data_IF_211869548026
#
_entry.id   IF_211869548026
#
_cell.length_a   1.000
_cell.length_b   1.000
_cell.length_c   1.000
_cell.angle_alpha   90.00
_cell.angle_beta   90.00
_cell.angle_gamma   90.00
#
_symmetry.space_group_name_H-M   'P 1'
#
loop_
_entity.id
_entity.type
_entity.pdbx_description
1 polymer ?
#
# COMPACT_ATOMS: atom_id res chain seq x y z
N UNK A 1 -23.57 -17.61 8.94
CA UNK A 1 -22.61 -17.43 9.07
C UNK A 1 -21.36 -16.31 8.66
N UNK A 2 -22.04 -15.58 8.04
CA UNK A 2 -21.44 -14.22 7.60
C UNK A 2 -21.94 -13.18 9.57
N UNK A 3 -22.96 -13.16 9.89
CA UNK A 3 -23.29 -12.44 11.09
C UNK A 3 -22.08 -12.77 11.83
N UNK A 4 -21.60 -13.92 12.46
CA UNK A 4 -20.86 -14.54 13.41
C UNK A 4 -19.73 -14.08 13.33
N UNK A 5 -18.75 -14.45 11.80
CA UNK A 5 -17.93 -13.84 11.18
C UNK A 5 -17.64 -12.06 11.79
N UNK A 6 -18.68 -11.47 11.81
CA UNK A 6 -18.16 -10.23 11.70
C UNK A 6 -18.10 -9.53 13.42
N UNK A 7 -18.93 -10.48 14.18
CA UNK A 7 -18.81 -10.48 15.71
C UNK A 7 -20.44 -8.91 16.15
N UNK A 8 -21.00 -9.36 14.70
CA UNK A 8 -22.09 -8.20 15.10
C UNK A 8 -23.96 -8.77 15.23
N UNK A 9 -24.05 -8.08 16.51
CA UNK A 9 -25.27 -8.53 17.34
C UNK A 9 -26.41 -8.22 16.32
N UNK A 10 -26.40 -7.41 15.23
CA UNK A 10 -27.46 -6.93 14.34
C UNK A 10 -27.16 -7.83 13.00
N UNK A 11 -28.26 -7.82 12.37
CA UNK A 11 -28.93 -8.25 11.05
C UNK A 11 -28.24 -7.01 9.90
N UNK A 12 -27.45 -8.06 9.36
CA UNK A 12 -26.77 -7.61 8.38
C UNK A 12 -27.69 -6.99 7.12
N UNK A 13 -27.86 -5.63 6.33
CA UNK A 13 -28.52 -5.64 5.33
C UNK A 13 -28.13 -6.82 4.62
N UNK A 14 -29.40 -7.35 3.45
CA UNK A 14 -29.39 -7.96 2.29
C UNK A 14 -28.21 -7.26 1.01
N UNK A 15 -28.08 -6.40 1.53
CA UNK A 15 -27.10 -5.99 0.03
C UNK A 15 -25.46 -5.62 0.61
N UNK A 16 -25.27 -5.50 1.99
CA UNK A 16 -23.77 -5.83 2.75
C UNK A 16 -23.73 -7.42 2.12
N UNK A 17 -25.07 -7.86 2.93
CA UNK A 17 -24.49 -9.82 2.39
C UNK A 17 -24.54 -9.99 0.82
N UNK A 18 -24.87 -9.91 -0.07
CA UNK A 18 -24.77 -9.67 -1.32
C UNK A 18 -23.15 -9.04 -1.64
N UNK A 19 -22.73 -7.76 -1.39
CA UNK A 19 -21.44 -7.54 -1.76
C UNK A 19 -20.48 -8.44 -0.81
N UNK A 20 -20.40 -8.90 0.43
CA UNK A 20 -19.52 -9.47 0.95
C UNK A 20 -19.17 -10.83 0.36
N UNK A 21 -20.52 -11.25 -0.43
CA UNK A 21 -20.58 -12.68 -1.27
C UNK A 21 -19.83 -12.49 -2.51
N UNK A 22 -19.92 -11.02 -3.27
CA UNK A 22 -18.98 -10.44 -4.34
C UNK A 22 -17.34 -10.80 -4.08
N UNK A 23 -17.43 -9.89 -3.24
CA UNK A 23 -15.94 -10.00 -2.78
C UNK A 23 -15.06 -11.19 -2.56
N UNK A 24 -15.65 -12.37 -1.61
CA UNK A 24 -15.27 -13.67 -1.53
C UNK A 24 -15.82 -14.22 -2.59
N UNK A 25 -16.74 -14.58 -3.06
CA UNK A 25 -16.72 -15.28 -4.41
C UNK A 25 -16.03 -14.93 -5.65
N UNK A 26 -16.04 -13.35 -6.25
CA UNK A 26 -15.98 -12.76 -7.68
C UNK A 26 -14.26 -12.45 -7.54
N UNK A 27 -13.88 -11.60 -6.12
CA UNK A 27 -12.53 -11.02 -5.97
C UNK A 27 -11.35 -11.84 -5.52
N UNK A 28 -12.12 -13.38 -4.99
CA UNK A 28 -11.38 -13.77 -4.41
C UNK A 28 -10.68 -13.82 -2.77
N UNK A 29 -11.20 -12.87 -1.69
CA UNK A 29 -10.76 -12.54 -0.59
C UNK A 29 -11.19 -13.56 -0.06
N UNK A 30 -10.49 -14.10 0.90
CA UNK A 30 -10.78 -14.36 2.30
C UNK A 30 -12.28 -14.10 2.96
N UNK A 31 -12.72 -15.08 3.92
CA UNK A 31 -13.55 -14.58 4.79
C UNK A 31 -13.21 -13.39 5.54
N UNK A 32 -12.49 -13.25 5.94
CA UNK A 32 -11.43 -12.98 7.13
C UNK A 32 -10.82 -11.65 6.25
N UNK A 33 -10.66 -11.50 5.34
CA UNK A 33 -9.97 -10.31 4.69
C UNK A 33 -11.70 -9.10 4.17
N UNK A 34 -12.50 -10.28 3.77
CA UNK A 34 -13.65 -9.07 3.37
C UNK A 34 -14.76 -8.63 5.10
N UNK A 35 -14.04 -9.37 5.83
CA UNK A 35 -14.60 -8.93 6.88
C UNK A 35 -14.25 -7.50 7.51
N UNK A 36 -12.43 -7.97 7.43
CA UNK A 36 -11.57 -6.90 8.32
C UNK A 36 -11.91 -5.49 7.29
N UNK A 37 -12.23 -5.74 5.73
CA UNK A 37 -12.52 -4.13 4.55
C UNK A 37 -14.28 -3.86 5.11
N UNK A 38 -14.66 -4.58 5.87
CA UNK A 38 -16.23 -4.24 6.18
C UNK A 38 -16.08 -3.86 7.32
N UNK A 39 -15.34 -4.30 8.27
CA UNK A 39 -14.72 -3.25 9.39
C UNK A 39 -14.51 -1.34 9.20
N UNK A 40 -13.87 -1.94 8.06
CA UNK A 40 -13.18 -0.36 7.97
C UNK A 40 -14.56 0.74 7.44
N UNK A 41 -15.86 -0.11 7.23
CA UNK A 41 -16.89 0.86 6.76
C UNK A 41 -17.41 1.79 7.77
N UNK A 42 -17.15 0.56 9.12
CA UNK A 42 -17.59 1.36 10.55
C UNK A 42 -17.27 2.65 10.53
N UNK A 43 -15.56 2.42 10.57
CA UNK A 43 -14.43 3.76 10.67
C UNK A 43 -14.88 5.01 9.78
N UNK A 44 -15.09 5.11 8.71
CA UNK A 44 -15.45 5.75 7.40
C UNK A 44 -16.68 6.41 7.20
N UNK A 45 -17.54 5.75 8.00
CA UNK A 45 -19.24 5.56 7.32
C UNK A 45 -19.37 5.64 6.33
N UNK A 46 -18.48 5.37 5.42
CA UNK A 46 -19.02 5.19 4.05
C UNK A 46 -19.86 3.90 4.12
N UNK A 47 -20.92 3.58 3.01
CA UNK A 47 -21.62 1.95 2.82
C UNK A 47 -20.43 0.73 2.29
N UNK A 48 -20.45 -0.46 2.32
CA UNK A 48 -20.10 -1.37 1.65
C UNK A 48 -18.82 -1.19 0.43
N UNK A 49 -20.50 -0.93 -0.06
CA UNK A 49 -20.46 -0.83 -1.88
C UNK A 49 -19.37 0.52 -2.25
N UNK A 50 -20.02 1.65 -1.63
CA UNK A 50 -19.09 3.07 -1.84
C UNK A 50 -17.79 2.81 -1.28
N UNK A 51 -17.28 2.33 -0.63
CA UNK A 51 -15.81 1.76 -0.03
C UNK A 51 -15.63 1.06 -1.25
N UNK A 52 -16.12 -0.14 -1.96
CA UNK A 52 -15.30 -1.18 -2.56
C UNK A 52 -15.07 -0.11 -4.31
N UNK A 53 -16.43 0.44 -4.54
CA UNK A 53 -16.06 1.02 -5.69
C UNK A 53 -14.85 2.55 -5.96
N UNK A 54 -15.27 3.51 -4.41
CA UNK A 54 -13.84 4.11 -4.50
C UNK A 54 -12.38 3.87 -4.88
N UNK A 55 -12.61 2.36 -3.67
CA UNK A 55 -11.04 1.45 -3.89
C UNK A 55 -10.67 1.28 -5.56
N UNK A 56 -11.48 0.75 -6.09
CA UNK A 56 -11.53 0.67 -7.92
C UNK A 56 -10.95 1.33 -8.63
N UNK A 57 -11.96 2.80 -8.46
CA UNK A 57 -11.61 3.76 -9.37
C UNK A 57 -10.60 4.64 -9.00
N UNK A 58 -10.35 5.02 -7.60
CA UNK A 58 -9.18 5.39 -7.27
C UNK A 58 -8.16 4.96 -7.68
N UNK A 59 -8.04 3.72 -7.19
CA UNK A 59 -6.73 2.92 -8.00
C UNK A 59 -6.75 2.93 -9.65
N UNK A 60 -7.65 2.46 -10.04
CA UNK A 60 -7.04 3.13 -11.61
C UNK A 60 -6.91 4.40 -11.99
N UNK A 61 -7.45 5.19 -11.47
CA UNK A 61 -7.18 6.32 -11.96
C UNK A 61 -5.44 6.70 -11.25
N UNK A 62 -5.18 6.61 -10.22
CA UNK A 62 -3.83 6.42 -9.29
C UNK A 62 -2.69 5.60 -10.43
N UNK A 63 -3.15 4.27 -11.20
CA UNK A 63 -2.03 3.80 -11.79
C UNK A 63 -2.22 4.62 -13.58
N UNK A 64 -3.59 5.03 -13.90
CA UNK A 64 -2.97 5.87 -15.19
C UNK A 64 -2.53 7.37 -15.14
N UNK A 65 -2.18 7.78 -13.94
CA UNK A 65 -1.74 9.01 -13.30
C UNK A 65 -0.45 8.99 -13.34
N UNK A 66 0.08 8.02 -12.67
CA UNK A 66 1.39 7.57 -11.99
C UNK A 66 2.01 6.38 -13.06
N UNK A 67 1.83 6.28 -13.46
CA UNK A 67 2.17 4.66 -14.55
C UNK A 67 2.56 3.82 -13.62
N UNK A 68 2.13 3.36 -12.61
CA UNK A 68 1.91 2.58 -11.62
C UNK A 68 0.73 0.92 -12.04
N UNK A 69 1.30 0.13 -11.68
CA UNK A 69 0.80 -1.06 -11.88
C UNK A 69 0.45 -2.00 -10.47
N UNK A 70 -0.30 -1.02 -9.63
CA UNK A 70 -1.32 -1.29 -8.03
C UNK A 70 -2.46 -2.45 -8.30
N UNK A 71 -2.54 -3.17 -7.98
CA UNK A 71 -3.86 -4.52 -7.96
C UNK A 71 -4.97 -3.35 -7.12
N UNK A 72 -6.28 -3.68 -7.46
CA UNK A 72 -7.15 -2.95 -6.34
C UNK A 72 -7.39 -3.96 -5.46
N UNK A 73 -7.34 -5.26 -5.48
CA UNK A 73 -7.93 -6.28 -4.74
C UNK A 73 -6.77 -5.75 -3.61
N UNK A 74 -5.35 -5.87 -3.62
CA UNK A 74 -4.06 -5.67 -3.18
C UNK A 74 -4.55 -4.31 -2.17
N UNK A 75 -4.87 -3.68 -2.74
CA UNK A 75 -5.44 -2.18 -1.92
C UNK A 75 -6.70 -2.16 -0.75
N UNK A 76 -7.53 -3.16 -1.39
CA UNK A 76 -8.75 -3.52 -0.73
C UNK A 76 -8.12 -4.35 0.36
N UNK A 77 -7.52 -5.30 0.43
CA UNK A 77 -6.55 -6.08 1.46
C UNK A 77 -6.09 -5.23 2.60
N UNK A 78 -5.38 -4.30 2.26
CA UNK A 78 -4.51 -3.07 2.82
C UNK A 78 -5.76 -2.21 3.85
N UNK A 79 -6.43 -1.72 3.11
CA UNK A 79 -7.25 -1.01 3.95
C UNK A 79 -8.36 -2.08 5.17
N UNK A 80 -8.21 -3.16 4.51
CA UNK A 80 -8.74 -4.01 5.97
C UNK A 80 -7.74 -4.33 6.90
N UNK A 81 -6.44 -4.08 6.30
CA UNK A 81 -5.06 -4.14 7.37
C UNK A 81 -5.01 -3.34 7.80
N UNK A 82 -5.43 -1.93 7.73
CA UNK A 82 -5.24 -0.13 8.74
C UNK A 82 -5.39 -1.04 10.15
N UNK A 83 -4.88 0.06 11.00
CA UNK A 83 -4.96 -0.33 12.71
C UNK A 83 -6.92 0.72 12.66
N UNK A 84 -6.99 0.42 13.48
CA UNK A 84 -8.33 1.32 14.06
C UNK A 84 -8.17 3.17 14.11
N UNK A 85 -6.72 3.24 14.41
CA UNK A 85 -6.34 4.49 14.76
C UNK A 85 -5.97 5.13 13.29
N UNK A 86 -5.70 4.13 12.27
CA UNK A 86 -5.07 4.66 10.83
C UNK A 86 -6.26 4.98 10.38
N UNK A 87 -7.27 4.05 10.18
CA UNK A 87 -8.95 4.03 9.63
C UNK A 87 -8.73 5.62 10.12
N UNK A 88 -9.09 5.97 11.62
CA UNK A 88 -9.78 7.03 12.05
C UNK A 88 -9.53 8.16 11.24
N UNK A 89 -7.55 8.22 11.17
CA UNK A 89 -6.77 9.50 11.02
C UNK A 89 -6.94 9.49 9.59
N UNK A 90 -6.52 8.17 8.69
CA UNK A 90 -6.88 8.48 7.12
C UNK A 90 -8.26 8.51 6.30
N UNK A 91 -9.33 8.24 7.09
CA UNK A 91 -11.01 8.53 7.16
C UNK A 91 -10.94 10.33 6.57
N UNK A 92 -10.16 11.17 7.25
CA UNK A 92 -10.19 12.67 7.47
C UNK A 92 -9.65 13.40 5.93
N UNK A 93 -9.05 12.79 5.54
CA UNK A 93 -8.44 13.07 3.87
C UNK A 93 -9.41 12.11 3.17
N UNK A 94 -9.66 13.20 2.21
CA UNK A 94 -9.93 12.75 0.69
C UNK A 94 -9.89 11.53 -0.11
N UNK A 95 -10.17 10.35 -0.14
CA UNK A 95 -9.80 9.10 -0.68
C UNK A 95 -8.56 8.81 0.22
N UNK A 96 -7.85 9.21 1.34
CA UNK A 96 -6.78 8.56 1.97
C UNK A 96 -6.04 7.59 2.59
N UNK A 97 -7.61 6.52 2.37
CA UNK A 97 -7.83 5.52 3.20
C UNK A 97 -7.01 4.35 1.44
N UNK A 98 -7.88 4.58 0.10
CA UNK A 98 -7.50 4.38 -1.05
C UNK A 98 -5.58 5.03 -1.61
N UNK A 99 -5.79 6.00 -1.39
CA UNK A 99 -4.08 6.99 -1.67
C UNK A 99 -2.92 5.96 -0.47
N UNK A 100 -3.38 6.20 0.59
CA UNK A 100 -2.14 5.45 1.36
C UNK A 100 -1.75 4.09 0.95
N UNK A 101 -2.77 2.85 1.17
CA UNK A 101 -2.84 1.68 0.80
C UNK A 101 -1.68 1.49 -0.72
N UNK A 102 -2.57 2.87 -1.91
CA UNK A 102 -2.28 2.33 -3.05
C UNK A 102 -0.36 2.63 -3.21
N UNK A 103 -0.23 3.84 -2.16
CA UNK A 103 1.09 4.16 -2.25
C UNK A 103 2.26 3.47 -1.50
N UNK A 104 1.72 2.94 -0.05
CA UNK A 104 2.77 2.00 0.25
C UNK A 104 3.02 0.86 -0.82
N UNK A 105 2.01 0.07 -1.61
CA UNK A 105 1.75 -0.64 -2.87
C UNK A 105 3.09 -0.56 -3.66
N UNK A 106 2.62 0.66 -3.74
CA UNK A 106 3.88 1.29 -5.25
C UNK A 106 5.29 1.06 -4.65
N UNK A 107 5.41 1.20 -3.82
CA UNK A 107 6.65 1.33 -2.61
C UNK A 107 7.08 0.01 -2.46
N UNK A 108 6.59 -1.09 -3.04
CA UNK A 108 6.52 -2.57 -2.44
C UNK A 108 6.22 -2.59 -0.83
N UNK A 109 5.66 -1.95 -0.14
CA UNK A 109 5.20 -2.24 1.33
C UNK A 109 3.41 -2.59 1.14
N UNK A 110 3.85 -3.41 2.61
CA UNK A 110 2.30 -3.85 2.65
C UNK A 110 1.82 -2.39 3.83
N UNK A 111 0.89 -2.05 4.00
CA UNK A 111 -0.12 -1.22 4.69
C UNK A 111 0.77 -1.11 6.71
N UNK A 112 0.65 -2.39 6.95
CA UNK A 112 1.09 -2.98 8.10
C UNK A 112 2.42 -2.35 7.98
N UNK A 113 3.64 -2.55 7.07
CA UNK A 113 4.94 -2.04 6.61
C UNK A 113 4.70 -0.53 7.40
N UNK A 114 4.21 -0.17 6.66
CA UNK A 114 4.22 1.17 6.60
C UNK A 114 4.01 1.98 7.70
N UNK A 115 3.20 1.41 8.56
CA UNK A 115 2.81 1.71 10.02
C UNK A 115 3.76 1.59 11.15
N UNK A 116 4.73 0.60 10.60
CA UNK A 116 5.70 -0.10 11.81
C UNK A 116 6.42 1.23 11.45
N UNK A 117 6.85 1.47 10.16
CA UNK A 117 7.94 2.75 9.87
C UNK A 117 7.53 4.12 10.29
N UNK A 118 6.37 4.37 10.31
CA UNK A 118 5.74 5.44 10.95
C UNK A 118 5.87 5.36 12.34
N UNK A 119 5.81 4.20 13.35
CA UNK A 119 6.31 3.38 14.45
C UNK A 119 7.40 4.08 14.82
N UNK A 120 8.23 3.54 14.08
CA UNK A 120 9.57 3.91 14.49
C UNK A 120 10.11 5.42 14.22
N UNK A 121 9.96 5.59 12.96
CA UNK A 121 9.86 7.37 12.56
C UNK A 121 9.67 8.07 14.09
N UNK A 122 8.39 8.01 14.68
CA UNK A 122 8.16 8.63 16.27
C UNK A 122 9.22 8.64 17.58
N UNK A 123 9.99 7.34 17.46
CA UNK A 123 11.17 7.76 18.17
C UNK A 123 12.05 8.61 17.67
N UNK A 124 11.85 9.96 18.03
CA UNK A 124 12.75 10.69 17.45
C UNK A 124 14.16 10.69 17.58
N UNK A 125 14.81 10.66 18.45
CA UNK A 125 16.28 10.15 19.33
C UNK A 125 16.73 9.06 18.57
N UNK A 126 16.41 8.19 18.38
CA UNK A 126 16.87 7.08 17.44
C UNK A 126 16.35 6.94 16.42
N UNK A 127 15.68 7.45 15.41
CA UNK A 127 15.73 7.61 14.16
C UNK A 127 16.32 8.97 13.56
N UNK A 128 16.06 9.84 14.56
CA UNK A 128 17.76 10.87 13.99
C UNK A 128 18.98 10.48 14.19
N UNK A 129 19.56 9.77 15.18
CA UNK A 129 20.96 8.89 15.65
C UNK A 129 21.18 7.91 14.21
N UNK A 130 20.29 7.18 13.82
CA UNK A 130 19.92 5.88 12.73
C UNK A 130 20.52 7.02 11.33
N UNK A 131 19.26 8.10 10.92
CA UNK A 131 19.69 9.10 9.93
C UNK A 131 20.97 9.45 9.66
N UNK A 132 21.53 10.26 10.75
CA UNK A 132 23.04 10.69 10.69
C UNK A 132 23.73 9.33 10.62
N UNK A 133 23.58 8.02 11.31
CA UNK A 133 24.73 6.86 11.24
C UNK A 133 24.51 6.10 9.98
N UNK A 134 23.45 6.73 9.13
CA UNK A 134 22.91 6.04 7.79
C UNK A 134 24.20 6.57 6.63
N UNK A 135 23.99 8.36 7.02
CA UNK A 135 24.70 9.45 6.32
C UNK A 135 26.21 9.26 6.31
N UNK A 136 27.02 9.00 7.66
CA UNK A 136 28.13 8.07 7.62
C UNK A 136 28.94 7.54 6.91
N UNK A 137 27.76 6.39 6.99
CA UNK A 137 28.23 5.06 6.30
C UNK A 137 28.23 5.19 4.86
N UNK A 138 26.75 5.44 4.41
CA UNK A 138 26.64 5.45 2.94
C UNK A 138 27.33 6.87 2.29
N UNK A 139 27.68 7.76 3.06
CA UNK A 139 28.32 8.80 2.39
C UNK A 139 27.06 9.69 2.06
N UNK A 140 26.13 9.48 1.41
CA UNK A 140 24.43 10.11 0.86
C UNK A 140 23.92 10.89 2.28
N UNK A 141 23.67 12.00 1.68
CA UNK A 141 22.41 13.03 2.64
C UNK A 141 21.04 12.18 2.27
N UNK A 142 20.83 11.84 3.89
CA UNK A 142 19.39 11.53 4.19
C UNK A 142 18.33 13.31 4.57
N UNK A 143 16.90 13.22 4.09
CA UNK A 143 16.39 14.44 5.08
C UNK A 143 15.01 13.36 5.26
N UNK A 144 14.61 12.91 6.72
CA UNK A 144 13.73 12.55 6.84
C UNK A 144 13.03 13.48 7.55
N UNK A 145 12.85 14.36 7.75
CA UNK A 145 12.18 15.24 8.77
C UNK A 145 10.60 15.57 8.61
N UNK A 146 10.32 15.30 7.09
CA UNK A 146 9.26 15.30 6.32
C UNK A 146 8.85 14.31 6.63
N UNK A 147 9.26 12.99 6.44
CA UNK A 147 8.70 11.81 6.92
C UNK A 147 8.27 11.70 8.65
N UNK A 148 9.24 11.82 9.40
CA UNK A 148 8.81 12.00 11.06
C UNK A 148 7.44 13.01 11.06
N UNK A 149 7.90 14.01 10.40
CA UNK A 149 6.22 15.17 10.59
C UNK A 149 5.51 14.49 10.21
N UNK A 150 5.47 13.80 9.18
CA UNK A 150 4.11 13.34 8.48
C UNK A 150 3.34 11.90 8.94
N UNK A 151 4.71 11.29 9.80
CA UNK A 151 4.40 10.14 10.63
C UNK A 151 3.31 10.59 12.09
N UNK A 152 4.17 11.76 12.38
CA UNK A 152 3.37 12.28 13.56
C UNK A 152 1.89 13.15 13.49
N UNK A 153 1.51 13.41 12.15
CA UNK A 153 -0.01 13.77 11.68
C UNK A 153 -0.55 12.65 11.23
N UNK A 154 0.12 11.11 11.61
CA UNK A 154 -0.50 10.48 10.65
C UNK A 154 -0.85 10.26 9.56
N UNK A 155 0.05 11.01 8.53
CA UNK A 155 -0.50 11.17 7.28
C UNK A 155 0.49 9.99 6.35
N UNK A 156 -0.35 9.09 6.12
CA UNK A 156 0.63 7.41 5.72
C UNK A 156 0.42 8.12 4.11
N UNK A 157 0.16 8.69 3.47
CA UNK A 157 0.48 9.26 2.14
C UNK A 157 1.98 10.19 1.71
N UNK A 158 2.02 10.88 2.62
CA UNK A 158 2.85 11.78 2.28
C UNK A 158 4.21 11.18 2.89
N UNK A 159 3.85 10.56 3.97
CA UNK A 159 5.14 9.20 4.55
C UNK A 159 5.99 8.46 3.69
N UNK A 160 4.70 7.83 2.52
CA UNK A 160 5.37 6.79 1.87
C UNK A 160 6.20 7.66 0.75
N UNK A 161 5.66 8.60 0.21
CA UNK A 161 6.16 9.73 -0.75
C UNK A 161 7.16 9.98 -0.17
N UNK A 162 7.78 10.37 1.21
CA UNK A 162 8.81 11.37 1.44
C UNK A 162 9.77 10.10 1.80
N UNK A 163 9.47 8.85 2.18
CA UNK A 163 10.27 7.48 1.99
C UNK A 163 10.60 6.92 0.47
N UNK A 164 10.11 7.44 -0.66
CA UNK A 164 10.35 7.02 -2.08
C UNK A 164 11.35 8.30 -2.42
N UNK A 165 11.16 9.51 -1.96
CA UNK A 165 12.09 10.96 -2.02
C UNK A 165 13.43 10.40 -1.98
N UNK A 166 13.44 9.45 -1.03
CA UNK A 166 15.36 9.46 -0.85
C UNK A 166 16.26 8.66 -1.71
N UNK A 167 15.29 8.02 -3.02
CA UNK A 167 15.48 7.55 -4.30
C UNK A 167 16.31 6.19 -3.82
N UNK A 168 15.99 5.26 -2.98
CA UNK A 168 17.06 4.23 -2.63
C UNK A 168 16.62 3.30 -3.72
N UNK A 169 17.41 2.79 -4.30
CA UNK A 169 17.15 1.69 -5.13
C UNK A 169 17.68 -0.33 -4.97
N UNK A 170 17.23 -0.95 -5.54
CA UNK A 170 17.63 -2.34 -4.97
C UNK A 170 19.25 -2.19 -5.32
N UNK A 171 19.26 -1.92 -7.08
CA UNK A 171 21.33 -1.91 -7.21
C UNK A 171 21.44 -0.76 -6.59
N UNK A 172 21.36 0.66 -6.02
CA UNK A 172 22.35 0.80 -5.03
C UNK A 172 22.42 0.98 -3.78
N UNK A 173 21.64 0.00 -2.94
CA UNK A 173 21.42 -0.88 -1.92
C UNK A 173 22.47 -2.10 -1.93
N UNK A 174 22.11 -2.60 -3.03
CA UNK A 174 22.81 -4.07 -3.27
C UNK A 174 24.48 -3.80 -3.49
N UNK A 175 24.80 -2.79 -4.20
CA UNK A 175 26.39 -2.63 -3.63
C UNK A 175 26.44 -1.99 -2.49
N UNK A 176 26.30 -1.85 -1.90
CA UNK A 176 26.76 -1.35 -0.38
C UNK A 176 26.93 -2.24 0.54
N UNK A 177 27.99 -1.95 1.14
CA UNK A 177 28.32 -3.19 2.28
C UNK A 177 27.03 -3.45 3.16
N UNK A 178 27.82 -4.83 3.66
CA UNK A 178 26.35 -4.89 4.93
C UNK A 178 25.86 -4.15 6.47
N UNK A 179 26.99 -3.46 6.82
CA UNK A 179 26.80 -2.09 8.04
C UNK A 179 26.18 -1.12 7.56
N UNK A 180 26.25 -0.72 5.68
CA UNK A 180 25.60 0.38 5.19
C UNK A 180 24.27 0.41 5.03
N UNK A 181 24.12 -1.14 4.42
CA UNK A 181 22.72 -1.27 4.16
C UNK A 181 21.92 -1.55 5.65
N UNK A 182 21.96 -1.84 6.72
CA UNK A 182 21.68 -1.83 7.77
C UNK A 182 21.34 -0.68 8.57
N UNK A 183 22.25 0.29 8.62
CA UNK A 183 22.42 1.89 8.99
C UNK A 183 21.11 2.23 8.20
N UNK A 184 21.20 2.03 7.10
CA UNK A 184 20.30 3.04 6.18
C UNK A 184 19.22 2.30 5.99
N UNK A 185 18.40 0.64 5.95
CA UNK A 185 17.19 0.05 6.69
C UNK A 185 16.82 0.67 7.71
N UNK A 186 17.92 1.06 8.79
CA UNK A 186 17.22 1.20 10.14
C UNK A 186 16.88 3.02 10.26
N UNK A 187 17.63 3.72 9.23
CA UNK A 187 17.16 5.14 9.25
C UNK A 187 15.65 5.29 8.84
N UNK A 188 15.18 4.33 8.07
CA UNK A 188 13.91 4.19 7.29
C UNK A 188 13.10 3.57 8.60
N UNK A 189 13.43 2.99 9.49
CA UNK A 189 12.46 2.23 10.42
C UNK A 189 12.26 1.17 9.70
N UNK A 190 12.87 0.23 9.34
CA UNK A 190 13.04 -1.29 8.92
C UNK A 190 13.77 -2.13 9.33
N UNK A 191 14.22 -3.11 9.24
CA UNK A 191 15.53 -3.88 9.16
C UNK A 191 16.03 -3.97 7.80
N UNK A 192 16.89 -4.68 7.12
CA UNK A 192 17.76 -4.85 6.23
C UNK A 192 16.96 -5.81 5.07
N UNK A 193 16.21 -6.74 5.87
CA UNK A 193 15.54 -7.80 4.86
C UNK A 193 14.16 -7.28 4.32
N UNK A 194 13.80 -5.90 5.89
CA UNK A 194 12.93 -5.77 4.93
C UNK A 194 12.67 -4.77 4.10
N UNK A 195 13.55 -4.16 3.97
CA UNK A 195 14.27 -3.08 2.89
C UNK A 195 14.61 -3.88 1.57
N UNK A 196 15.10 -5.20 1.81
CA UNK A 196 15.16 -5.34 0.52
C UNK A 196 14.42 -6.16 -0.07
N UNK A 197 13.16 -6.56 0.47
CA UNK A 197 12.11 -7.15 0.24
C UNK A 197 11.09 -5.84 -0.50
N UNK A 198 11.28 -4.87 0.08
CA UNK A 198 10.70 -3.81 -0.55
C UNK A 198 10.90 -2.90 -1.60
N UNK A 199 12.42 -2.90 -1.68
CA UNK A 199 13.21 -2.40 -3.24
C UNK A 199 12.89 -3.26 -4.25
N UNK A 200 13.01 -4.48 -3.99
CA UNK A 200 12.49 -6.59 -4.70
C UNK A 200 11.09 -5.74 -5.69
N UNK A 201 10.06 -5.84 -4.85
CA UNK A 201 9.00 -5.49 -4.97
C UNK A 201 9.00 -4.29 -5.66
N UNK A 202 9.28 -3.21 -5.24
CA UNK A 202 9.27 -2.11 -6.03
C UNK A 202 9.57 -2.09 -7.21
N UNK A 203 10.82 -2.91 -7.69
CA UNK A 203 11.44 -3.20 -8.85
C UNK A 203 10.70 -3.80 -9.93
N UNK A 204 10.29 -4.97 -9.13
CA UNK A 204 9.24 -5.63 -10.01
C UNK A 204 7.85 -4.77 -10.62
N UNK A 205 7.40 -4.07 -9.95
CA UNK A 205 6.02 -3.03 -10.28
C UNK A 205 6.54 -2.07 -10.92
N UNK A 206 7.91 -2.05 -11.02
CA UNK A 206 8.24 -0.95 -12.40
C UNK A 206 8.50 -1.53 -13.71
N UNK A 207 8.92 -3.02 -13.96
CA UNK A 207 9.06 -3.69 -15.01
C UNK A 207 7.64 -4.40 -15.10
N UNK A 208 7.17 -4.38 -14.45
CA UNK A 208 5.50 -4.68 -14.60
C UNK A 208 4.33 -3.12 -15.60
N UNK A 209 4.80 -2.37 -14.57
CA UNK A 209 4.17 -0.97 -15.10
C UNK A 209 4.87 -0.78 -16.85
N UNK A 210 6.04 -0.66 -16.51
CA UNK A 210 6.85 -0.67 -17.99
C UNK A 210 6.21 -1.71 -19.21
N UNK A 211 5.83 -3.08 -19.06
CA UNK A 211 5.21 -3.58 -20.21
C UNK A 211 4.14 -3.04 -20.37
N UNK A 212 3.39 -2.80 -18.96
CA UNK A 212 2.09 -2.48 -19.57
C UNK A 212 1.55 -1.18 -20.47
N UNK A 213 3.11 -0.36 -20.16
CA UNK A 213 2.89 1.08 -21.30
C UNK A 213 3.90 0.47 -22.14
N UNK A 214 4.82 -0.32 -22.96
CA UNK A 214 5.20 -0.40 -24.03
C UNK A 214 4.65 -1.43 -24.81
N UNK A 215 3.75 -2.45 -24.30
CA UNK A 215 2.82 -3.00 -25.09
C UNK A 215 1.39 -2.11 -25.71
N UNK A 216 1.94 -1.43 -25.79
CA UNK A 216 0.61 -0.01 -26.49
C UNK A 216 -0.94 -0.37 -25.53
N UNK A 217 -1.30 -1.00 -24.49
CA UNK A 217 -2.58 -1.12 -23.54
C UNK A 217 -3.49 0.44 -23.60
N UNK A 218 -2.37 1.51 -23.46
CA UNK A 218 -2.84 3.02 -23.36
C UNK A 218 -3.57 3.29 -24.59
N UNK A 219 -3.14 2.41 -26.10
CA UNK A 219 -3.91 2.47 -27.14
C UNK A 219 -5.23 1.73 -27.48
N UNK A 220 -5.38 0.87 -26.89
CA UNK A 220 -6.01 -0.22 -27.29
C UNK A 220 -7.24 0.23 -26.20
N UNK A 221 -8.01 0.52 -27.07
CA UNK A 221 -9.91 0.74 -26.25
C UNK A 221 -10.65 -0.34 -26.51
N UNK A 222 -9.92 -1.59 -26.26
CA UNK A 222 -10.32 -2.30 -25.48
C UNK A 222 -10.30 -3.53 -24.67
N UNK A 223 -11.51 -3.82 -23.79
CA UNK A 223 -11.11 -4.49 -22.73
C UNK A 223 -10.90 -5.94 -23.09
N UNK A 224 -10.99 -6.60 -24.25
CA UNK A 224 -10.92 -7.78 -24.43
C UNK A 224 -9.20 -8.03 -24.39
N UNK A 225 -8.54 -6.77 -25.19
CA UNK A 225 -6.89 -6.89 -25.49
C UNK A 225 -6.42 -6.79 -24.05
N UNK A 226 -6.87 -5.86 -23.21
CA UNK A 226 -6.42 -6.13 -21.49
C UNK A 226 -6.61 -7.03 -21.28
N UNK A 227 -7.99 -7.76 -21.27
CA UNK A 227 -7.84 -9.41 -20.67
C UNK A 227 -7.06 -10.40 -20.78
N UNK A 228 -6.76 -10.44 -22.55
CA UNK A 228 -5.77 -11.37 -23.22
C UNK A 228 -4.79 -11.00 -22.64
N UNK A 229 -4.31 -10.03 -22.49
CA UNK A 229 -2.90 -9.58 -22.16
C UNK A 229 -2.82 -10.01 -20.32
N UNK A 230 -3.76 -9.85 -19.58
CA UNK A 230 -3.83 -10.45 -18.18
C UNK A 230 -3.73 -12.11 -18.18
N UNK A 231 -4.25 -12.78 -18.85
CA UNK A 231 -4.70 -13.69 -19.15
C UNK A 231 -3.21 -14.74 -19.49
N UNK A 232 -2.71 -13.79 -20.31
CA UNK A 232 -1.58 -14.47 -20.80
C UNK A 232 -0.11 -14.22 -19.73
N UNK A 233 -0.18 -13.24 -18.62
CA UNK A 233 0.52 -12.94 -17.59
C UNK A 233 -0.13 -13.37 -16.55
N UNK A 234 -0.84 -14.06 -16.34
CA UNK A 234 -1.58 -15.02 -15.47
C UNK A 234 -2.08 -13.66 -14.26
N UNK A 235 -2.24 -12.90 -14.79
CA UNK A 235 -2.75 -12.08 -13.35
C UNK A 235 -4.69 -12.36 -13.57
N UNK A 236 -4.95 -13.07 -12.73
CA UNK A 236 -6.45 -13.48 -12.51
C UNK A 236 -7.28 -12.73 -12.40
N UNK A 237 -8.22 -11.92 -13.38
CA UNK A 237 -9.44 -11.44 -13.26
C UNK A 237 -10.43 -12.15 -12.34
N UNK A 238 -10.37 -13.27 -12.08
CA UNK A 238 -11.27 -13.79 -11.18
C UNK A 238 -11.95 -13.58 -9.87
#
# INVERSE_FOLDING_TARGET
AVNASLGTQGLISTDAAKQFSTLTHRLGLSTEEATKLFNATAATGMSFRELTNDVAGQTKQLNMTTGAAVDYKQVMKDIGEFSNATLLTQSKFAGGLTKAAFTARKLGLEMSGLENIAGNLLNFEESIAAELEAELLTGKQLNLDNARAAALKGDMVTLAEELNAQNITADSFGKMNVLAQEAQAKALGMSREEMATMLNKQEQLKKVAKELNDNTILQADTEEKIQKIMEAKNIDRS
#
